data_IF_787708510923
#
_entry.id   IF_787708510923
#
_cell.length_a   1.000
_cell.length_b   1.000
_cell.length_c   1.000
_cell.angle_alpha   90.00
_cell.angle_beta   90.00
_cell.angle_gamma   90.00
#
_symmetry.space_group_name_H-M   'P 1'
#
loop_
_entity.id
_entity.type
_entity.pdbx_description
1 polymer ?
#
# COMPACT_ATOMS: atom_id res chain seq x y z
N UNK A 1 14.32 15.83 -4.66
CA UNK A 1 13.30 14.55 -4.94
C UNK A 1 12.12 15.11 -4.40
N UNK A 2 11.34 14.51 -5.12
CA UNK A 2 9.86 14.87 -5.23
C UNK A 2 9.10 13.51 -3.48
N UNK A 3 8.14 14.08 -3.26
CA UNK A 3 7.92 12.97 -2.55
C UNK A 3 6.93 12.16 -3.36
N UNK A 4 6.52 12.11 -4.33
CA UNK A 4 6.31 10.78 -5.01
C UNK A 4 7.33 9.95 -6.12
N UNK A 5 8.20 10.57 -5.69
CA UNK A 5 9.40 9.61 -5.86
C UNK A 5 10.37 8.90 -4.72
N UNK A 6 10.02 9.72 -3.72
CA UNK A 6 10.31 8.40 -2.17
C UNK A 6 9.30 7.52 -2.00
N UNK A 7 8.11 8.03 -2.05
CA UNK A 7 6.68 6.98 -2.47
C UNK A 7 7.19 5.57 -3.10
N UNK A 8 7.62 5.90 -4.71
CA UNK A 8 7.96 4.84 -5.89
C UNK A 8 9.30 3.92 -4.94
N UNK A 9 10.32 4.71 -4.29
CA UNK A 9 11.39 4.27 -4.15
C UNK A 9 10.74 3.62 -2.97
N UNK A 10 10.66 3.64 -2.31
CA UNK A 10 10.04 2.41 -1.09
C UNK A 10 9.33 1.66 -1.61
N UNK A 11 8.45 1.44 -2.46
CA UNK A 11 7.87 0.29 -3.17
C UNK A 11 8.40 -0.33 -3.48
N UNK A 12 9.28 0.29 -4.85
CA UNK A 12 10.06 -0.99 -5.59
C UNK A 12 11.06 -1.44 -4.56
N UNK A 13 11.61 -1.33 -3.13
CA UNK A 13 12.38 -1.97 -1.84
C UNK A 13 11.80 -2.25 -1.21
N UNK A 14 10.30 -1.96 -0.78
CA UNK A 14 9.55 -2.95 -0.11
C UNK A 14 9.33 -4.40 -0.75
N UNK A 15 9.29 -4.28 -2.08
CA UNK A 15 8.84 -5.67 -3.22
C UNK A 15 9.96 -6.11 -3.14
N UNK A 16 11.41 -5.87 -2.62
CA UNK A 16 12.29 -6.52 -3.10
C UNK A 16 12.88 -6.75 -4.17
N UNK A 17 12.25 -5.77 -5.10
CA UNK A 17 12.52 -5.88 -6.59
C UNK A 17 13.89 -4.82 -6.61
N UNK A 18 14.59 -4.13 -5.91
CA UNK A 18 15.72 -2.98 -5.78
C UNK A 18 15.94 -2.49 -4.55
N UNK A 19 17.68 -2.52 -4.46
CA UNK A 19 18.00 -1.66 -3.13
C UNK A 19 17.64 -0.10 -3.19
N UNK A 20 17.41 0.67 -2.27
CA UNK A 20 17.41 2.06 -2.26
C UNK A 20 18.17 2.68 -3.21
N UNK A 21 19.34 2.67 -3.51
CA UNK A 21 20.09 3.53 -4.52
C UNK A 21 20.03 2.69 -5.85
N UNK A 22 19.68 1.73 -6.21
CA UNK A 22 18.93 1.33 -7.35
C UNK A 22 17.49 1.43 -8.05
N UNK A 23 16.74 1.80 -6.86
CA UNK A 23 15.29 2.38 -6.94
C UNK A 23 15.53 3.86 -7.49
N UNK A 24 16.13 4.50 -6.45
CA UNK A 24 16.60 5.99 -6.54
C UNK A 24 17.03 6.69 -7.55
N UNK A 25 17.83 5.86 -8.35
CA UNK A 25 17.97 5.63 -10.05
C UNK A 25 17.42 5.31 -11.00
N UNK A 26 16.22 4.08 -10.60
CA UNK A 26 15.43 4.21 -11.64
C UNK A 26 14.41 4.97 -11.77
N UNK A 27 13.61 5.38 -10.48
CA UNK A 27 12.68 6.45 -10.54
C UNK A 27 13.25 7.88 -10.94
N UNK A 28 14.38 7.86 -11.08
CA UNK A 28 15.18 9.49 -10.92
C UNK A 28 15.54 9.27 -12.51
N UNK A 29 15.27 8.10 -13.50
CA UNK A 29 15.24 8.46 -15.24
C UNK A 29 13.87 7.69 -15.41
N UNK A 30 12.88 7.81 -14.72
CA UNK A 30 11.55 8.13 -15.42
C UNK A 30 11.02 9.16 -15.62
N UNK A 31 10.19 9.85 -16.74
CA UNK A 31 9.42 10.79 -17.33
C UNK A 31 8.12 10.98 -16.30
N UNK A 32 7.78 12.50 -16.04
CA UNK A 32 6.76 12.41 -15.06
C UNK A 32 5.40 11.25 -15.17
N UNK A 33 5.27 11.26 -16.44
CA UNK A 33 3.87 10.19 -16.97
C UNK A 33 4.37 9.18 -16.49
N UNK A 34 5.64 8.32 -16.95
CA UNK A 34 5.60 6.90 -16.39
C UNK A 34 5.39 6.99 -14.79
N UNK A 35 6.21 8.09 -14.14
CA UNK A 35 5.96 7.93 -12.47
C UNK A 35 4.20 7.81 -12.45
N UNK A 36 3.45 8.62 -13.10
CA UNK A 36 1.94 8.72 -13.02
C UNK A 36 1.36 7.80 -13.15
N UNK A 37 1.70 6.83 -14.36
CA UNK A 37 1.33 5.37 -14.50
C UNK A 37 1.42 3.93 -13.38
N UNK A 38 2.98 4.43 -12.67
CA UNK A 38 3.22 3.69 -11.89
C UNK A 38 2.23 3.81 -10.75
N UNK A 39 1.75 4.68 -10.02
CA UNK A 39 0.98 5.33 -9.25
C UNK A 39 -0.62 4.65 -9.58
N UNK A 40 -1.02 5.03 -10.95
CA UNK A 40 -2.51 4.93 -11.71
C UNK A 40 -2.47 3.39 -10.94
N UNK A 41 -1.75 2.59 -10.92
CA UNK A 41 -2.02 0.91 -11.01
C UNK A 41 -2.28 0.50 -9.60
N UNK A 42 -2.45 1.07 -8.49
CA UNK A 42 -2.84 1.15 -6.89
C UNK A 42 -4.30 1.25 -6.93
N UNK A 43 -4.69 2.40 -8.16
CA UNK A 43 -6.44 2.87 -7.69
C UNK A 43 -7.06 1.33 -8.61
N UNK A 44 -7.03 0.13 -9.25
CA UNK A 44 -7.40 -0.79 -9.62
C UNK A 44 -7.39 -2.00 -8.63
N UNK A 45 -7.14 -1.64 -7.71
CA UNK A 45 -6.87 -3.12 -6.48
C UNK A 45 -7.44 -2.47 -5.28
N UNK A 46 -9.05 -1.67 -5.37
CA UNK A 46 -9.52 -1.44 -3.89
C UNK A 46 -10.69 -2.62 -3.78
N UNK A 47 -10.65 -3.59 -4.23
CA UNK A 47 -11.82 -4.52 -4.13
C UNK A 47 -11.67 -5.74 -3.59
N UNK A 48 -10.70 -5.87 -2.37
CA UNK A 48 -10.81 -7.01 -1.43
C UNK A 48 -10.36 -6.32 0.00
N UNK A 49 -10.62 -5.44 0.39
CA UNK A 49 -10.50 -5.13 2.01
C UNK A 49 -11.90 -4.81 1.91
N UNK A 50 -12.96 -5.86 2.41
CA UNK A 50 -14.31 -5.78 3.25
C UNK A 50 -14.30 -5.05 4.60
N UNK A 51 -14.50 -3.88 4.84
CA UNK A 51 -14.40 -3.84 6.66
C UNK A 51 -14.84 -4.79 7.36
N UNK A 52 -14.17 -5.37 8.68
CA UNK A 52 -15.01 -6.77 9.28
C UNK A 52 -15.88 -5.28 10.12
N UNK A 53 -16.90 -5.52 10.20
CA UNK A 53 -17.96 -4.76 10.85
C UNK A 53 -17.61 -4.61 12.63
N UNK A 54 -16.85 -3.92 13.33
CA UNK A 54 -16.78 -4.15 14.65
C UNK A 54 -17.57 -4.66 15.35
N UNK A 55 -19.17 -4.34 14.97
CA UNK A 55 -19.95 -4.97 15.79
C UNK A 55 -20.99 -6.24 15.67
N UNK A 56 -20.28 -6.99 15.11
CA UNK A 56 -19.88 -8.25 15.65
C UNK A 56 -19.11 -9.12 16.32
N UNK A 57 -18.07 -8.43 16.83
CA UNK A 57 -16.98 -8.78 18.43
C UNK A 57 -17.70 -8.70 19.20
N UNK A 58 -19.25 -7.94 19.55
CA UNK A 58 -19.67 -8.18 20.71
C UNK A 58 -20.75 -9.27 20.55
N UNK A 59 -20.74 -10.82 20.57
CA UNK A 59 -22.25 -11.38 21.34
C UNK A 59 -21.23 -12.89 21.40
N UNK A 60 -21.01 -12.99 22.86
CA UNK A 60 -21.21 -13.81 23.84
C UNK A 60 -20.36 -13.78 25.05
N UNK A 61 -21.65 -13.35 25.95
CA UNK A 61 -20.88 -13.95 27.25
C UNK A 61 -21.63 -13.40 28.54
N UNK A 62 -22.34 -13.61 28.33
CA UNK A 62 -23.78 -13.87 29.18
C UNK A 62 -24.28 -15.29 29.50
N UNK A 63 -23.46 -16.23 30.38
CA UNK A 63 -24.07 -16.81 31.07
C UNK A 63 -24.11 -16.80 32.82
N UNK A 64 -25.65 -16.46 33.06
CA UNK A 64 -26.14 -16.17 34.28
C UNK A 64 -26.32 -17.88 34.74
N UNK A 65 -25.66 -17.93 36.30
CA UNK A 65 -26.04 -19.07 36.90
C UNK A 65 -25.58 -18.86 38.55
N UNK A 66 -26.06 -19.02 39.44
CA UNK A 66 -26.40 -19.06 40.74
C UNK A 66 -26.82 -18.25 41.84
#
# INVERSE_FOLDING_TARGET
>A
MANNDKILVALLVSLGLFTTVQAGQYVGSLSENEKIELLSVSADTEDVVSPVDPSMISSSGSAQGT
#
